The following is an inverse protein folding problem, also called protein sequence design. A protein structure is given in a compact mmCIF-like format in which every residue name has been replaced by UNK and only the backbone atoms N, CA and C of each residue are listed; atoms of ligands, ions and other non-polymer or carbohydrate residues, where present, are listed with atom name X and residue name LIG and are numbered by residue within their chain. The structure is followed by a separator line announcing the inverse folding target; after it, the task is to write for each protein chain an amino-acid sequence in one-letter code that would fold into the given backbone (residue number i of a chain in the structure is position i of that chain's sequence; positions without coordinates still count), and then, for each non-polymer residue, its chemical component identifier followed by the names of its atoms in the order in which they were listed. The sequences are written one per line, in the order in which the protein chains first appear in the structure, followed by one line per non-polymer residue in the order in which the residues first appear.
data_IF_620131568257
#
_entry.id   IF_620131568257
#
_cell.length_a   1.000
_cell.length_b   1.000
_cell.length_c   1.000
_cell.angle_alpha   90.00
_cell.angle_beta   90.00
_cell.angle_gamma   90.00
#
_symmetry.space_group_name_H-M   'P 1'
#
loop_
_entity.id
_entity.type
_entity.pdbx_description
1 polymer ?
#
# COMPACT_ATOMS: atom_id res chain seq x y z
N UNK A 1 -15.46 5.44 -16.15
CA UNK A 1 -15.52 5.57 -14.61
C UNK A 1 -13.35 5.18 -14.40
N UNK A 2 -13.44 6.67 -13.42
CA UNK A 2 -12.09 6.32 -12.69
C UNK A 2 -11.37 5.87 -12.12
N UNK A 3 -10.49 5.29 -12.68
CA UNK A 3 -10.02 4.09 -11.52
C UNK A 3 -9.60 4.67 -9.78
N UNK A 4 -9.79 5.31 -9.77
CA UNK A 4 -9.98 5.83 -8.22
C UNK A 4 -11.49 6.43 -7.95
N UNK A 5 -12.00 6.18 -8.61
CA UNK A 5 -13.83 6.31 -8.09
C UNK A 5 -14.30 4.65 -7.42
N UNK A 6 -13.65 3.73 -8.32
CA UNK A 6 -13.82 2.26 -8.30
C UNK A 6 -13.09 1.85 -6.97
N UNK A 7 -12.34 2.61 -6.59
CA UNK A 7 -10.96 2.23 -5.06
C UNK A 7 -11.83 2.67 -4.15
N UNK A 8 -12.75 3.85 -3.96
CA UNK A 8 -13.57 4.58 -3.20
C UNK A 8 -14.81 3.47 -2.15
N UNK A 9 -14.73 2.38 -2.48
CA UNK A 9 -15.88 1.41 -2.13
C UNK A 9 -15.78 0.32 -1.26
N UNK A 10 -14.43 0.03 -0.70
CA UNK A 10 -14.10 -1.17 0.03
C UNK A 10 -13.99 -0.44 1.69
N UNK A 11 -14.88 -0.20 1.79
CA UNK A 11 -15.03 0.28 3.76
C UNK A 11 -15.81 -1.34 4.13
N UNK A 12 -14.61 -2.19 3.90
CA UNK A 12 -15.52 -3.74 4.72
C UNK A 12 -13.83 -3.73 5.37
N UNK A 13 -14.05 -3.35 6.48
CA UNK A 13 -13.27 -3.23 8.00
C UNK A 13 -13.35 -4.16 8.73
N UNK A 14 -14.05 -5.58 8.58
CA UNK A 14 -14.54 -7.08 8.87
C UNK A 14 -13.06 -7.79 9.09
N UNK A 15 -12.29 -8.48 9.87
CA UNK A 15 -11.52 -9.21 10.14
C UNK A 15 -11.40 -10.36 11.17
N UNK A 16 -11.17 -11.27 10.48
CA UNK A 16 -10.73 -12.32 11.39
C UNK A 16 -9.02 -12.83 11.96
N UNK A 17 -8.62 -13.54 13.10
CA UNK A 17 -7.39 -13.81 13.54
C UNK A 17 -7.39 -14.80 12.81
N UNK A 18 -6.29 -15.00 12.47
CA UNK A 18 -6.12 -16.47 11.56
C UNK A 18 -4.38 -17.00 11.79
N UNK A 19 -4.30 -18.10 11.99
CA UNK A 19 -3.04 -18.71 12.12
C UNK A 19 -2.18 -18.06 11.21
N UNK A 20 -0.51 -18.22 11.45
CA UNK A 20 0.27 -17.97 10.35
C UNK A 20 0.98 -19.22 9.59
N UNK A 21 0.71 -20.27 10.59
CA UNK A 21 1.04 -21.59 10.56
C UNK A 21 0.25 -22.20 9.47
N UNK A 22 -1.11 -21.78 9.60
CA UNK A 22 -2.20 -22.61 8.87
C UNK A 22 -2.21 -22.22 7.54
N UNK A 23 -2.30 -20.93 7.72
CA UNK A 23 -1.95 -20.22 5.96
C UNK A 23 -0.90 -19.99 4.90
N UNK A 24 0.26 -20.11 5.99
CA UNK A 24 1.57 -19.89 5.21
C UNK A 24 2.22 -21.16 5.04
N UNK A 25 2.10 -21.93 5.84
CA UNK A 25 2.85 -23.43 6.12
C UNK A 25 4.31 -23.07 7.45
N UNK A 26 4.62 -22.00 7.60
CA UNK A 26 5.85 -21.14 8.64
C UNK A 26 5.65 -21.34 9.89
N UNK A 27 6.44 -22.07 10.26
CA UNK A 27 6.84 -22.33 11.45
C UNK A 27 6.37 -21.68 12.58
N UNK A 28 5.67 -20.63 12.51
CA UNK A 28 5.33 -19.59 13.47
C UNK A 28 3.69 -19.30 14.15
N UNK A 29 3.73 -19.30 15.63
CA UNK A 29 2.52 -19.42 16.23
C UNK A 29 1.90 -17.80 16.22
N UNK A 30 2.37 -17.36 15.68
CA UNK A 30 1.97 -15.67 14.93
C UNK A 30 0.20 -15.59 14.56
N UNK A 31 -0.89 -15.36 15.18
CA UNK A 31 -2.48 -14.72 14.94
C UNK A 31 -1.84 -13.42 14.31
N UNK A 32 -2.86 -13.43 13.06
CA UNK A 32 -2.26 -12.00 12.38
C UNK A 32 -4.07 -11.66 12.07
N UNK A 33 -4.33 -10.14 11.66
CA UNK A 33 -6.26 -10.08 11.07
C UNK A 33 -5.91 -10.34 9.73
N UNK A 34 -6.80 -11.42 8.66
CA UNK A 34 -7.17 -11.92 7.35
C UNK A 34 -8.66 -10.62 7.19
N UNK A 35 -8.69 -10.08 6.51
CA UNK A 35 -10.41 -9.60 6.26
C UNK A 35 -10.74 -10.54 5.42
N UNK A 36 -12.28 -10.29 6.16
CA UNK A 36 -13.28 -11.69 5.76
C UNK A 36 -13.88 -11.45 4.01
N UNK A 37 -13.78 -10.12 3.45
CA UNK A 37 -14.03 -9.96 1.90
C UNK A 37 -13.35 -9.10 1.35
N UNK A 38 -13.31 -10.29 0.03
CA UNK A 38 -11.83 -9.72 -0.81
C UNK A 38 -12.26 -8.34 -1.64
N UNK A 39 -11.32 -6.97 -1.94
CA UNK A 39 -11.31 -6.67 -2.72
C UNK A 39 -10.90 -6.59 -4.09
N UNK A 40 -11.60 -5.80 -4.84
CA UNK A 40 -10.42 -5.48 -6.53
C UNK A 40 -8.83 -5.39 -6.18
N UNK A 41 -8.52 -4.45 -4.89
CA UNK A 41 -7.02 -4.53 -5.44
C UNK A 41 -6.57 -5.26 -4.30
N UNK A 42 -6.84 -6.61 -4.22
CA UNK A 42 -6.38 -8.22 -3.30
C UNK A 42 -5.42 -8.56 -4.81
N UNK A 43 -4.38 -8.87 -4.10
CA UNK A 43 -3.41 -9.55 -5.71
C UNK A 43 -3.92 -11.40 -5.59
N UNK A 44 -3.98 -11.82 -6.97
CA UNK A 44 -4.12 -13.07 -7.27
C UNK A 44 -3.46 -14.12 -6.21
N UNK A 45 -4.10 -15.04 -5.58
CA UNK A 45 -3.52 -16.32 -5.08
C UNK A 45 -2.54 -17.18 -6.31
N UNK A 46 -1.43 -17.51 -6.16
CA UNK A 46 -0.67 -17.75 -6.61
C UNK A 46 -0.29 -19.54 -5.84
N UNK A 47 -0.94 -20.79 -6.06
CA UNK A 47 -1.29 -21.87 -5.18
C UNK A 47 0.20 -22.66 -5.32
N UNK A 48 1.01 -22.16 -5.79
CA UNK A 48 2.36 -23.10 -5.88
C UNK A 48 3.35 -22.21 -5.37
N UNK A 49 2.97 -20.82 -4.98
CA UNK A 49 3.83 -20.09 -4.57
C UNK A 49 4.78 -20.82 -2.79
N UNK A 50 6.07 -20.74 -2.65
CA UNK A 50 6.57 -21.42 -0.99
C UNK A 50 6.53 -20.20 -0.47
N UNK A 51 6.07 -20.00 0.91
CA UNK A 51 6.84 -19.05 2.05
C UNK A 51 8.31 -19.40 2.55
N UNK A 52 9.10 -18.19 2.28
CA UNK A 52 10.14 -18.35 3.53
C UNK A 52 9.64 -18.41 5.01
N UNK A 53 9.93 -18.36 5.92
CA UNK A 53 9.09 -18.71 7.09
C UNK A 53 10.20 -17.15 8.10
N UNK A 54 11.49 -16.40 7.68
CA UNK A 54 11.82 -15.29 8.18
C UNK A 54 11.15 -14.38 7.77
N UNK A 55 11.02 -13.80 6.06
CA UNK A 55 10.58 -13.22 5.29
C UNK A 55 8.95 -12.57 5.10
N UNK A 56 8.60 -14.08 5.60
CA UNK A 56 7.08 -14.09 6.13
C UNK A 56 6.67 -13.47 7.16
N UNK A 57 7.15 -14.16 8.26
CA UNK A 57 6.97 -13.37 9.68
C UNK A 57 7.27 -11.99 9.93
N UNK A 58 8.54 -11.38 8.99
CA UNK A 58 8.70 -10.31 9.13
C UNK A 58 7.51 -9.26 8.32
N UNK A 59 7.01 -9.58 7.40
CA UNK A 59 5.84 -9.03 6.86
C UNK A 59 4.52 -9.03 7.80
N UNK A 60 4.45 -10.46 8.10
CA UNK A 60 3.27 -10.40 9.12
C UNK A 60 3.43 -9.51 10.14
N UNK A 61 4.34 -9.29 11.04
CA UNK A 61 4.55 -8.58 12.10
C UNK A 61 4.01 -7.02 12.06
N UNK A 62 4.79 -6.79 10.15
CA UNK A 62 4.88 -5.17 9.74
C UNK A 62 2.76 -5.45 9.35
N UNK A 63 2.45 -6.15 9.06
CA UNK A 63 0.92 -6.04 8.72
C UNK A 63 0.13 -6.03 10.02
N UNK A 64 0.34 -6.73 11.27
CA UNK A 64 -0.24 -6.89 12.32
C UNK A 64 0.19 -5.80 13.20
N UNK A 65 1.40 -5.14 13.77
CA UNK A 65 1.63 -4.21 14.33
C UNK A 65 2.22 -2.90 13.83
N UNK A 66 1.57 -2.84 12.26
CA UNK A 66 1.77 -1.66 11.82
C UNK A 66 3.35 -0.79 11.88
N UNK A 67 4.16 -2.32 11.46
CA UNK A 67 6.07 -1.80 11.72
C UNK A 67 5.89 -1.30 10.08
N UNK A 68 7.31 -0.75 9.60
CA UNK A 68 7.47 -0.64 8.38
C UNK A 68 8.78 -1.05 8.10
N UNK A 69 8.45 -2.69 6.94
CA UNK A 69 9.30 -3.36 6.45
C UNK A 69 10.24 -3.01 5.62
N UNK A 70 11.19 -3.43 5.70
CA UNK A 70 12.06 -2.99 4.53
C UNK A 70 12.73 -4.74 3.71
N UNK A 71 12.75 -4.56 2.68
CA UNK A 71 13.24 -6.25 2.30
C UNK A 71 13.94 -5.91 1.66
N UNK A 72 15.59 -6.04 2.06
CA UNK A 72 16.72 -5.94 1.22
C UNK A 72 16.81 -7.38 0.16
N UNK A 73 17.63 -7.21 -0.75
CA UNK A 73 18.39 -8.28 -1.36
C UNK A 73 18.26 -8.05 -3.38
N UNK A 74 18.97 -9.08 -3.88
CA UNK A 74 19.56 -8.71 -5.42
C UNK A 74 17.97 -8.47 -5.96
N UNK A 75 17.76 -7.95 -7.40
CA UNK A 75 16.48 -7.90 -8.10
C UNK A 75 16.42 -9.68 -9.01
N UNK A 76 15.30 -9.73 -8.69
CA UNK A 76 14.42 -10.91 -9.38
C UNK A 76 14.50 -12.21 -8.12
N UNK A 77 14.62 -11.37 -7.16
CA UNK A 77 14.84 -12.62 -5.90
C UNK A 77 12.89 -12.91 -5.28
N UNK A 78 12.18 -12.13 -6.14
CA UNK A 78 10.63 -12.56 -5.49
C UNK A 78 10.35 -11.46 -4.35
N UNK A 79 10.89 -10.17 -3.65
CA UNK A 79 10.45 -9.07 -2.70
C UNK A 79 9.36 -9.28 -2.82
N UNK A 80 8.67 -8.59 -3.77
CA UNK A 80 7.39 -7.70 -3.93
C UNK A 80 6.88 -8.90 -4.05
N UNK A 81 6.93 -9.94 -4.58
CA UNK A 81 5.76 -10.64 -5.07
C UNK A 81 5.41 -11.25 -3.90
N UNK A 82 6.69 -11.78 -2.53
CA UNK A 82 6.29 -11.79 -1.57
C UNK A 82 5.42 -11.43 -0.18
N UNK A 83 5.89 -10.24 -0.69
CA UNK A 83 4.50 -8.93 0.36
C UNK A 83 3.05 -9.34 -0.53
N UNK A 84 2.94 -9.33 -1.77
CA UNK A 84 1.72 -9.60 -2.54
C UNK A 84 1.04 -10.85 -2.04
N UNK A 85 1.94 -12.21 -2.22
CA UNK A 85 1.32 -13.27 -2.04
C UNK A 85 1.07 -13.81 -0.28
N UNK A 86 1.51 -13.25 0.53
CA UNK A 86 1.14 -12.63 2.00
C UNK A 86 -0.31 -11.98 2.05
N UNK A 87 -0.10 -10.71 1.30
CA UNK A 87 -1.29 -9.58 1.08
C UNK A 87 -2.52 -10.61 0.56
N UNK A 88 -2.17 -11.31 -0.72
CA UNK A 88 -3.52 -12.30 -1.18
C UNK A 88 -3.94 -13.13 -0.25
N UNK A 89 -3.28 -13.84 0.96
CA UNK A 89 -3.69 -14.51 1.28
C UNK A 89 -4.43 -14.45 2.93
N UNK A 90 -3.95 -12.78 3.06
CA UNK A 90 -4.83 -12.76 3.92
C UNK A 90 -6.49 -11.50 3.77
N UNK A 91 -6.67 -11.30 2.23
CA UNK A 91 -7.58 -10.43 1.44
C UNK A 91 -6.95 -9.15 1.67
N UNK A 92 -5.99 -8.71 1.99
CA UNK A 92 -5.40 -7.32 2.39
C UNK A 92 -5.05 -6.99 1.10
N UNK A 93 -5.48 -5.04 0.26
CA UNK A 93 -5.45 -4.61 -0.88
C UNK A 93 -4.31 -4.79 -0.63
N UNK A 94 -3.97 -4.53 -1.62
CA UNK A 94 -2.32 -4.51 -1.72
C UNK A 94 -1.58 -3.79 -3.38
N UNK A 95 -0.78 -2.58 -2.62
CA UNK A 95 -1.05 -1.54 -4.27
C UNK A 95 0.87 -1.84 -4.65
N UNK A 96 1.06 -1.74 -5.85
CA UNK A 96 2.73 -1.54 -5.72
C UNK A 96 2.95 -0.22 -6.61
N UNK A 97 4.00 0.13 -6.36
CA UNK A 97 4.46 1.53 -6.78
C UNK A 97 6.13 1.51 -6.99
N UNK A 98 6.76 1.40 -8.39
CA UNK A 98 7.94 1.15 -8.53
C UNK A 98 8.70 2.82 -9.14
N UNK A 99 9.30 2.95 -7.60
CA UNK A 99 9.98 4.44 -7.88
C UNK A 99 11.11 4.47 -8.63
N UNK A 100 10.47 4.27 -10.22
CA UNK A 100 11.53 4.65 -11.14
C UNK A 100 12.23 5.97 -11.28
N UNK A 101 13.21 6.63 -11.92
CA UNK A 101 13.55 8.30 -11.92
C UNK A 101 12.46 9.08 -12.83
N UNK A 102 11.12 8.06 -13.15
CA UNK A 102 10.34 9.05 -13.76
C UNK A 102 9.38 9.39 -13.28
N UNK A 103 8.85 8.89 -11.86
CA UNK A 103 8.15 9.05 -11.20
C UNK A 103 8.65 10.53 -10.38
N UNK A 104 7.31 11.01 -10.47
CA UNK A 104 7.59 12.47 -10.04
C UNK A 104 6.58 12.90 -8.67
N UNK A 105 7.00 14.07 -7.74
CA UNK A 105 6.15 14.30 -6.39
C UNK A 105 4.60 14.41 -7.06
N UNK A 106 4.53 14.86 -8.38
CA UNK A 106 2.91 15.12 -8.57
C UNK A 106 1.87 14.04 -9.13
N UNK A 107 2.89 12.84 -9.62
CA UNK A 107 2.53 11.64 -9.52
C UNK A 107 2.09 10.76 -8.20
N UNK A 108 2.56 10.88 -7.67
CA UNK A 108 2.36 10.49 -6.07
C UNK A 108 1.78 11.12 -4.82
N UNK A 109 1.45 12.27 -5.06
CA UNK A 109 0.45 13.38 -4.14
C UNK A 109 -0.53 13.65 -5.58
N UNK A 110 -0.37 14.03 -6.71
CA UNK A 110 -1.68 14.26 -7.15
C UNK A 110 -1.41 15.83 -7.76
N UNK A 111 -2.64 16.12 -8.64
CA UNK A 111 -2.14 17.66 -9.28
C UNK A 111 -3.58 18.20 -9.51
N UNK A 112 -3.42 19.65 -9.62
CA UNK A 112 -4.94 20.46 -10.60
C UNK A 112 -5.10 19.59 -11.98
N UNK A 113 -6.25 19.61 -12.17
CA UNK A 113 -6.15 19.19 -13.68
C UNK A 113 -7.39 20.51 -14.00
N UNK A 114 -7.57 20.61 -15.71
CA UNK A 114 -8.45 21.26 -16.29
C UNK A 114 -9.89 19.94 -16.85
N UNK A 115 -11.08 20.29 -16.24
CA UNK A 115 -11.94 19.02 -16.29
C UNK A 115 -12.78 20.03 -17.13
N UNK A 116 -13.96 19.33 -18.43
CA UNK A 116 -15.00 19.99 -18.20
C UNK A 116 -16.33 19.41 -17.71
N UNK A 117 -16.80 20.44 -17.09
CA UNK A 117 -18.08 20.44 -16.06
C UNK A 117 -19.34 20.91 -16.58
N UNK A 118 -20.18 20.67 -16.76
CA UNK A 118 -21.42 21.42 -17.51
C UNK A 118 -20.94 22.76 -18.57
N UNK A 119 -20.19 22.14 -19.58
CA UNK A 119 -19.88 22.90 -20.64
C UNK A 119 -18.28 24.19 -19.95
N UNK A 120 -18.22 24.30 -19.36
CA UNK A 120 -17.42 25.25 -18.31
C UNK A 120 -16.31 24.08 -17.93
N UNK A 121 -15.02 25.03 -18.11
CA UNK A 121 -13.62 24.34 -17.52
C UNK A 121 -13.62 25.10 -16.14
N UNK A 122 -13.45 23.75 -14.85
CA UNK A 122 -13.18 24.08 -14.03
C UNK A 122 -11.33 23.07 -13.23
N UNK A 123 -11.04 24.21 -12.54
CA UNK A 123 -10.25 23.33 -12.56
C UNK A 123 -10.21 22.30 -11.12
N UNK A 124 -10.00 21.59 -10.89
CA UNK A 124 -10.25 20.25 -9.83
C UNK A 124 -8.92 19.36 -9.39
N UNK A 125 -8.65 19.26 -8.42
CA UNK A 125 -7.47 18.63 -7.65
C UNK A 125 -7.64 16.95 -8.39
N UNK A 126 -7.07 16.36 -9.11
CA UNK A 126 -6.89 14.80 -9.08
C UNK A 126 -6.16 14.35 -8.38
N UNK A 127 -6.09 13.72 -6.82
CA UNK A 127 -5.98 12.90 -6.09
C UNK A 127 -4.71 12.15 -6.11
N UNK A 128 -3.43 11.82 -5.96
CA UNK A 128 -2.45 10.89 -6.67
C UNK A 128 -2.90 9.68 -5.40
N UNK A 129 -1.90 8.62 -5.82
CA UNK A 129 -1.69 7.37 -5.66
C UNK A 129 -1.78 7.09 -3.81
N UNK A 130 -0.60 7.74 -3.24
CA UNK A 130 -0.67 8.19 -1.95
C UNK A 130 -1.18 8.65 -0.89
N UNK A 131 -2.18 9.84 -1.17
CA UNK A 131 -3.09 10.59 0.02
C UNK A 131 -4.68 9.34 -0.13
N UNK A 132 -4.34 8.86 -1.55
CA UNK A 132 -5.68 7.85 -1.06
C UNK A 132 -5.36 6.64 -1.16
N UNK A 133 -3.98 5.94 -1.26
CA UNK A 133 -3.72 4.20 -0.45
C UNK A 133 -3.56 4.62 1.32
N UNK A 134 -3.09 6.31 1.70
CA UNK A 134 -2.83 6.88 3.08
C UNK A 134 -4.23 6.85 3.67
N UNK A 135 -5.89 6.74 3.02
CA UNK A 135 -7.04 6.84 3.75
C UNK A 135 -7.80 5.72 3.64
N UNK A 136 -7.02 4.61 3.04
CA UNK A 136 -7.71 3.26 2.82
C UNK A 136 -6.89 2.12 3.57
N UNK A 137 -7.57 0.91 4.03
CA UNK A 137 -7.12 -0.19 4.19
C UNK A 137 -6.22 -0.90 3.51
N UNK A 138 -5.27 -0.19 2.82
CA UNK A 138 -3.94 -0.79 1.81
C UNK A 138 -2.48 -1.21 2.31
N UNK A 139 -2.06 -2.17 2.13
CA UNK A 139 -0.63 -2.38 1.77
C UNK A 139 -0.04 -1.56 0.43
N UNK A 140 0.78 -0.66 0.91
CA UNK A 140 1.34 0.05 -0.15
C UNK A 140 2.75 -0.38 -0.23
N UNK A 141 3.30 -0.47 -1.40
CA UNK A 141 4.55 -1.13 -1.96
C UNK A 141 5.20 -0.28 -2.78
N UNK A 142 6.25 0.00 -2.29
CA UNK A 142 7.48 0.79 -2.69
C UNK A 142 8.73 -0.09 -3.18
N UNK A 143 8.16 -0.44 -4.71
CA UNK A 143 9.39 -1.62 -5.18
C UNK A 143 10.69 -0.51 -5.47
N UNK A 144 11.86 -1.15 -5.66
CA UNK A 144 13.25 -0.32 -6.33
C UNK A 144 13.67 1.34 -5.14
N UNK A 145 13.12 1.05 -4.02
CA UNK A 145 13.05 2.41 -3.04
C UNK A 145 14.37 3.24 -3.54
N UNK A 146 15.45 2.40 -3.50
CA UNK A 146 16.59 3.19 -3.52
C UNK A 146 16.99 3.98 -4.91
N UNK A 147 16.08 3.36 -6.67
CA UNK A 147 16.01 4.22 -7.38
C UNK A 147 14.92 5.27 -7.28
N UNK A 148 13.92 6.19 -5.67
CA UNK A 148 13.41 6.87 -6.53
C UNK A 148 14.05 8.22 -5.83
N UNK A 149 13.76 9.59 -6.72
CA UNK A 149 14.19 10.71 -6.69
C UNK A 149 13.95 11.50 -5.81
N UNK A 150 15.52 12.12 -5.18
CA UNK A 150 14.95 13.14 -3.48
C UNK A 150 13.72 13.77 -3.58
N UNK A 151 13.45 14.01 -3.76
CA UNK A 151 11.84 15.09 -3.85
C UNK A 151 10.67 14.08 -3.50
N UNK A 152 10.88 13.20 -4.52
CA UNK A 152 9.50 12.14 -3.84
C UNK A 152 10.37 11.21 -2.56
N UNK A 153 11.59 11.38 -2.11
CA UNK A 153 11.65 10.54 -1.22
C UNK A 153 11.17 11.53 0.25
N UNK A 154 11.68 12.57 0.10
CA UNK A 154 11.08 13.19 1.36
C UNK A 154 9.48 13.28 1.53
N UNK A 155 8.66 13.16 0.41
CA UNK A 155 7.31 12.89 1.03
C UNK A 155 7.13 11.49 1.28
N UNK A 156 7.78 10.26 1.16
CA UNK A 156 7.42 9.09 1.29
C UNK A 156 8.22 9.00 2.73
N UNK A 157 8.70 9.73 2.67
CA UNK A 157 9.80 9.70 4.46
C UNK A 157 8.51 10.31 5.38
N UNK A 158 7.97 11.65 5.28
CA UNK A 158 6.91 11.90 6.19
C UNK A 158 5.46 10.90 6.41
N UNK A 159 5.42 9.56 5.63
CA UNK A 159 4.54 8.57 5.66
C UNK A 159 5.04 8.10 6.23
N UNK A 160 6.58 7.48 6.06
CA UNK A 160 7.37 6.47 7.14
C UNK A 160 7.14 6.83 8.84
N UNK A 161 7.10 7.86 9.02
CA UNK A 161 7.22 8.41 10.64
C UNK A 161 6.33 7.54 11.63
N UNK A 162 6.24 7.30 12.46
CA UNK A 162 5.33 6.42 13.55
C UNK A 162 4.14 7.26 13.66
N UNK A 163 3.81 8.75 13.86
CA UNK A 163 2.80 9.51 13.75
C UNK A 163 2.68 10.25 12.35
N UNK A 164 3.16 9.27 11.00
CA UNK A 164 3.12 10.37 9.73
C UNK A 164 2.30 11.23 9.59
N UNK A 165 2.03 12.38 8.74
CA UNK A 165 1.11 12.88 8.81
C UNK A 165 1.03 13.61 7.39
N UNK A 166 0.57 13.04 5.87
CA UNK A 166 0.87 13.80 4.80
C UNK A 166 -0.19 14.70 4.59
N UNK A 167 0.23 16.31 3.96
CA UNK A 167 -0.12 17.55 4.07
C UNK A 167 -0.19 17.56 2.56
N UNK A 168 -1.55 18.06 2.12
CA UNK A 168 -1.86 18.33 0.99
C UNK A 168 -1.97 19.95 1.04
N UNK A 169 -0.86 20.88 0.44
CA UNK A 169 -0.58 21.92 0.71
C UNK A 169 -1.56 22.33 -0.59
N UNK A 170 -1.80 22.26 -1.79
CA UNK A 170 -2.40 23.05 -3.07
C UNK A 170 -3.64 22.63 -2.29
N UNK A 171 -4.07 21.72 -1.54
CA UNK A 171 -5.66 21.83 -0.65
C UNK A 171 -5.91 22.11 0.99
N UNK A 172 -4.83 22.74 1.18
CA UNK A 172 -4.53 22.84 2.59
C UNK A 172 -4.78 22.25 3.71
N UNK A 173 -4.86 20.64 3.38
CA UNK A 173 -5.32 19.71 3.81
C UNK A 173 -4.42 18.89 4.67
N UNK A 174 -4.90 18.30 5.92
CA UNK A 174 -3.72 17.22 6.59
C UNK A 174 -4.66 16.20 6.81
N UNK A 175 -3.72 14.77 6.50
CA UNK A 175 -4.51 13.89 5.87
C UNK A 175 -3.83 12.80 7.03
N UNK A 176 -4.56 12.06 7.92
CA UNK A 176 -4.35 10.92 8.67
C UNK A 176 -4.04 9.49 8.06
N UNK A 177 -3.24 8.78 8.80
CA UNK A 177 -3.48 7.08 7.82
C UNK A 177 -4.66 6.47 8.05
N UNK A 178 -5.01 5.94 7.69
CA UNK A 178 -6.39 4.46 8.05
C UNK A 178 -5.54 3.73 8.86
N UNK A 179 -6.19 3.10 9.81
CA UNK A 179 -5.66 2.18 10.92
C UNK A 179 -5.13 0.58 10.21
N UNK A 180 -5.46 0.40 9.05
CA UNK A 180 -4.89 -0.47 8.46
C UNK A 180 -4.24 -0.46 7.37
N UNK A 181 -3.92 1.10 7.07
CA UNK A 181 -2.93 1.31 6.17
C UNK A 181 -1.52 1.03 6.28
N UNK A 182 -0.68 0.22 5.63
CA UNK A 182 0.83 -0.52 5.93
C UNK A 182 1.41 0.11 5.00
N UNK A 183 2.96 0.04 5.20
CA UNK A 183 4.21 0.66 3.89
C UNK A 183 4.98 -0.54 4.12
N UNK A 184 5.32 -1.16 2.70
CA UNK A 184 6.60 -1.89 2.11
C UNK A 184 7.62 -1.04 1.99
N UNK A 185 9.03 -1.71 1.99
CA UNK A 185 10.24 -1.12 0.72
C UNK A 185 10.86 -2.33 0.18
#
# INVERSE_FOLDING_TARGET
MNKIEALKKDNLLETNEVSAKDIFGIGSDLKVPQFINKSENCPKIDKNYVFDDETTTAILLGLKYNKRVFLQGLHGTGKSSHIEQVCARLNWPCVRINLDSHVSRIDLIGKDSIVLKENKQVTEFQEGILPWAFQNNVALVFDEYDAGRPDVMFVIQRVLEAEGKLTLLDQSKVLSPHPFFRIFA
#
